data_IF_650773961089
#
_entry.id   IF_650773961089
#
_cell.length_a   1.000
_cell.length_b   1.000
_cell.length_c   1.000
_cell.angle_alpha   90.00
_cell.angle_beta   90.00
_cell.angle_gamma   90.00
#
_symmetry.space_group_name_H-M   'P 1'
#
loop_
_entity.id
_entity.type
_entity.pdbx_description
1 polymer ?
#
# COMPACT_ATOMS: atom_id res chain seq x y z
N UNK A 1 -33.93 25.09 -51.02
CA UNK A 1 -35.51 25.79 -50.05
C UNK A 1 -34.70 27.38 -50.23
N UNK A 2 -36.07 28.46 -50.90
CA UNK A 2 -35.21 29.61 -50.59
C UNK A 2 -35.14 30.28 -49.37
N UNK A 3 -34.71 31.42 -48.73
CA UNK A 3 -34.47 31.79 -47.09
C UNK A 3 -36.00 32.06 -46.78
N UNK A 4 -36.81 32.72 -47.73
CA UNK A 4 -38.00 33.04 -47.67
C UNK A 4 -39.46 32.17 -46.80
N UNK A 5 -38.67 30.98 -47.25
CA UNK A 5 -39.69 29.79 -47.02
C UNK A 5 -39.42 29.34 -45.37
N UNK A 6 -38.01 29.64 -44.71
CA UNK A 6 -37.97 29.14 -43.89
C UNK A 6 -38.41 30.28 -42.63
N UNK A 7 -38.91 31.43 -43.12
CA UNK A 7 -39.00 32.22 -42.00
C UNK A 7 -41.04 32.59 -42.23
N UNK A 8 -41.65 31.77 -42.77
CA UNK A 8 -42.89 30.95 -42.24
C UNK A 8 -43.23 30.76 -41.10
N UNK A 9 -44.26 31.37 -40.62
CA UNK A 9 -44.31 30.80 -38.87
C UNK A 9 -44.73 29.60 -38.43
N UNK A 10 -45.35 28.95 -39.59
CA UNK A 10 -44.55 27.07 -39.28
C UNK A 10 -43.73 26.59 -39.26
N UNK A 11 -42.42 26.76 -39.28
CA UNK A 11 -41.27 26.81 -39.58
C UNK A 11 -40.24 27.36 -38.20
N UNK A 12 -40.95 28.61 -37.82
CA UNK A 12 -40.74 29.00 -36.62
C UNK A 12 -40.93 28.23 -35.60
N UNK A 13 -42.22 27.53 -35.61
CA UNK A 13 -42.68 26.70 -34.57
C UNK A 13 -42.31 25.96 -34.23
N UNK A 14 -41.93 24.81 -35.67
CA UNK A 14 -41.18 24.02 -35.84
C UNK A 14 -39.97 23.84 -34.89
N UNK A 15 -38.67 25.38 -35.48
CA UNK A 15 -37.65 25.53 -34.98
C UNK A 15 -37.36 25.86 -33.40
N UNK A 16 -38.72 26.18 -33.03
CA UNK A 16 -39.02 26.49 -31.34
C UNK A 16 -38.82 25.45 -30.45
N UNK A 17 -40.02 24.34 -31.44
CA UNK A 17 -40.10 23.09 -30.71
C UNK A 17 -38.87 22.26 -30.63
N UNK A 18 -37.90 21.90 -31.81
CA UNK A 18 -36.42 21.61 -32.24
C UNK A 18 -36.19 21.64 -30.50
N UNK A 19 -35.88 23.50 -30.60
CA UNK A 19 -34.83 23.99 -29.78
C UNK A 19 -35.43 23.87 -28.17
N UNK A 20 -36.31 23.78 -27.71
CA UNK A 20 -37.29 23.76 -26.73
C UNK A 20 -36.76 21.82 -26.15
N UNK A 21 -36.77 21.05 -26.88
CA UNK A 21 -36.54 19.82 -26.86
C UNK A 21 -35.14 19.25 -26.47
N UNK A 22 -34.45 20.08 -27.54
CA UNK A 22 -32.75 19.77 -27.37
C UNK A 22 -32.51 20.37 -25.91
N UNK A 23 -32.81 21.80 -25.28
CA UNK A 23 -32.74 22.02 -24.33
C UNK A 23 -33.13 21.11 -22.66
N UNK A 24 -34.11 20.80 -23.03
CA UNK A 24 -34.59 19.44 -22.22
C UNK A 24 -33.61 18.38 -22.01
N UNK A 25 -33.07 17.98 -23.27
CA UNK A 25 -32.48 16.64 -23.64
C UNK A 25 -30.97 17.03 -22.69
N UNK A 26 -30.19 18.19 -23.27
CA UNK A 26 -29.01 18.48 -22.23
C UNK A 26 -29.20 19.06 -21.68
N UNK A 27 -30.58 19.82 -20.61
CA UNK A 27 -30.53 19.52 -19.15
C UNK A 27 -30.77 18.32 -18.37
N UNK A 28 -31.67 17.40 -18.76
CA UNK A 28 -31.63 16.17 -18.53
C UNK A 28 -30.31 15.48 -18.01
N UNK A 29 -29.52 15.68 -19.17
CA UNK A 29 -28.38 14.61 -19.19
C UNK A 29 -27.32 15.51 -18.25
N UNK A 30 -27.45 16.83 -17.67
CA UNK A 30 -26.45 17.20 -16.78
C UNK A 30 -27.34 17.18 -15.45
N UNK A 31 -28.24 17.31 -15.63
CA UNK A 31 -29.02 16.86 -13.78
C UNK A 31 -28.82 15.04 -13.44
N UNK A 32 -28.43 14.46 -14.45
CA UNK A 32 -28.71 12.73 -14.15
C UNK A 32 -27.03 12.52 -14.15
N UNK A 33 -25.98 13.85 -13.90
CA UNK A 33 -24.75 13.38 -12.98
C UNK A 33 -24.77 12.62 -11.70
N UNK A 34 -24.90 11.23 -11.37
CA UNK A 34 -24.45 10.76 -10.56
C UNK A 34 -23.79 10.87 -9.25
N UNK A 35 -23.38 11.41 -8.44
CA UNK A 35 -22.78 12.74 -7.54
C UNK A 35 -21.70 11.53 -7.72
N UNK A 36 -20.13 12.42 -7.32
CA UNK A 36 -19.13 11.82 -6.91
C UNK A 36 -19.41 10.97 -5.41
N UNK A 37 -19.22 9.60 -5.66
CA UNK A 37 -19.23 8.89 -4.40
C UNK A 37 -17.63 8.54 -4.42
N UNK A 38 -17.07 8.73 -2.89
CA UNK A 38 -15.82 8.31 -3.19
C UNK A 38 -15.73 6.62 -2.58
N UNK A 39 -16.16 5.96 -3.52
CA UNK A 39 -16.42 4.54 -3.96
C UNK A 39 -15.34 4.54 -4.91
N UNK A 40 -14.20 4.11 -4.53
CA UNK A 40 -12.80 3.79 -5.68
C UNK A 40 -12.57 2.60 -5.19
N UNK A 41 -11.47 2.15 -6.09
CA UNK A 41 -10.75 0.31 -6.05
C UNK A 41 -9.22 1.12 -6.21
N UNK A 42 -8.73 0.79 -5.32
CA UNK A 42 -7.19 1.01 -5.47
C UNK A 42 -6.23 -0.49 -4.80
N UNK A 43 -5.25 -0.54 -5.81
CA UNK A 43 -4.58 -1.63 -5.04
C UNK A 43 -3.02 -0.71 -5.48
N UNK A 44 -2.12 -1.38 -4.02
CA UNK A 44 -1.12 -0.52 -2.99
C UNK A 44 -0.07 -1.79 -2.78
N UNK A 45 1.10 -1.45 -2.34
CA UNK A 45 1.87 -2.26 -1.70
C UNK A 45 1.43 -2.15 -0.58
N UNK A 46 1.40 -3.38 0.23
CA UNK A 46 1.14 -3.74 1.90
C UNK A 46 2.44 -3.11 2.41
N UNK A 47 3.50 -3.77 2.54
CA UNK A 47 5.29 -3.41 2.86
C UNK A 47 5.42 -2.26 2.69
N UNK A 48 5.89 -1.46 4.10
CA UNK A 48 6.11 0.28 4.02
C UNK A 48 7.69 -0.05 4.00
N UNK A 49 8.60 -1.09 4.23
CA UNK A 49 10.05 -1.39 4.77
C UNK A 49 10.48 -2.49 3.38
N UNK A 50 11.81 -2.22 3.22
CA UNK A 50 12.99 -3.23 2.55
C UNK A 50 14.02 -3.47 3.32
N UNK A 51 13.82 -4.96 3.66
CA UNK A 51 14.53 -5.36 4.39
C UNK A 51 16.05 -6.00 3.96
N UNK A 52 17.16 -5.44 3.84
CA UNK A 52 18.09 -5.64 3.45
C UNK A 52 19.57 -6.30 4.48
N UNK A 53 20.84 -6.44 4.01
CA UNK A 53 21.59 -6.96 5.21
C UNK A 53 21.46 -7.90 6.15
N UNK A 54 21.15 -8.51 5.78
CA UNK A 54 20.51 -9.99 6.53
C UNK A 54 21.48 -10.77 6.81
N UNK A 55 22.31 -10.79 7.96
CA UNK A 55 23.16 -11.43 8.72
C UNK A 55 23.00 -12.11 9.92
N UNK A 56 23.59 -13.27 10.27
CA UNK A 56 23.49 -14.07 11.58
C UNK A 56 25.13 -14.16 12.32
N UNK A 57 24.68 -14.13 13.57
CA UNK A 57 25.78 -14.55 14.54
C UNK A 57 26.28 -15.87 15.19
N UNK A 58 26.60 -16.82 14.75
CA UNK A 58 26.78 -17.98 15.74
C UNK A 58 27.44 -17.40 17.30
N UNK A 59 26.74 -18.45 18.40
CA UNK A 59 26.72 -18.60 19.65
C UNK A 59 27.96 -18.71 19.88
N UNK A 60 29.05 -18.32 20.46
CA UNK A 60 30.45 -18.48 20.75
C UNK A 60 30.90 -19.91 21.64
N UNK A 61 29.55 -20.27 22.53
CA UNK A 61 29.66 -21.41 23.03
C UNK A 61 29.55 -22.73 22.53
N UNK A 62 28.38 -22.25 21.67
CA UNK A 62 27.73 -23.59 20.69
C UNK A 62 27.49 -23.16 19.17
N UNK A 63 28.65 -23.23 18.02
CA UNK A 63 28.16 -22.58 17.10
C UNK A 63 27.23 -23.36 16.06
N UNK A 64 26.61 -24.07 16.40
CA UNK A 64 25.25 -24.96 15.74
C UNK A 64 24.61 -24.32 16.52
N UNK A 65 24.48 -23.13 16.93
CA UNK A 65 23.07 -22.11 17.42
C UNK A 65 23.44 -20.79 17.19
N UNK A 66 22.44 -20.16 17.30
CA UNK A 66 22.43 -18.80 16.65
C UNK A 66 22.29 -17.45 17.52
N UNK A 67 23.18 -16.86 17.64
CA UNK A 67 22.84 -15.61 19.29
C UNK A 67 22.16 -14.73 18.21
N UNK A 68 22.31 -14.28 17.34
CA UNK A 68 21.64 -12.84 17.25
C UNK A 68 21.63 -12.99 15.76
N UNK A 69 20.62 -12.33 15.11
CA UNK A 69 20.31 -11.55 13.79
C UNK A 69 20.29 -9.98 13.63
N UNK A 70 21.67 -9.98 12.63
CA UNK A 70 21.38 -7.95 12.00
C UNK A 70 21.23 -7.80 10.78
N UNK A 71 20.63 -6.74 10.34
CA UNK A 71 20.02 -6.41 9.02
C UNK A 71 19.46 -5.03 8.94
N UNK A 72 19.25 -4.24 8.20
CA UNK A 72 19.31 -2.99 7.51
C UNK A 72 17.45 -3.39 7.30
N UNK A 73 16.66 -2.36 8.27
CA UNK A 73 15.07 -1.60 7.98
C UNK A 73 15.62 -0.03 7.32
N UNK A 74 14.80 -0.14 6.23
CA UNK A 74 14.95 0.82 5.57
C UNK A 74 13.42 1.22 4.76
N UNK A 75 12.53 2.39 5.52
CA UNK A 75 11.49 2.85 4.86
C UNK A 75 11.54 3.01 3.32
N UNK A 76 10.43 2.62 2.95
CA UNK A 76 9.66 2.97 1.27
C UNK A 76 8.78 4.38 1.57
N UNK A 77 8.47 4.38 0.07
CA UNK A 77 7.59 5.27 -0.21
C UNK A 77 6.55 5.92 0.92
N UNK A 78 6.99 6.66 1.97
CA UNK A 78 6.42 7.62 2.65
C UNK A 78 6.20 7.16 3.84
N UNK A 79 6.34 5.40 3.85
CA UNK A 79 6.56 5.70 5.52
C UNK A 79 7.41 6.55 6.49
N UNK A 80 7.76 6.21 7.44
CA UNK A 80 8.58 6.87 8.33
C UNK A 80 9.65 5.70 9.42
N UNK A 81 10.31 6.44 9.80
CA UNK A 81 11.42 5.06 10.52
C UNK A 81 10.96 4.64 11.59
N UNK A 82 11.06 3.19 12.02
CA UNK A 82 10.54 2.66 12.53
C UNK A 82 11.11 2.92 13.90
N UNK A 83 9.64 2.23 14.75
CA UNK A 83 10.06 2.31 16.05
C UNK A 83 10.06 1.16 16.72
N UNK A 84 9.60 0.31 16.41
CA UNK A 84 9.61 -1.27 16.65
C UNK A 84 9.75 -2.79 15.75
N UNK A 85 11.06 -3.32 15.61
CA UNK A 85 10.96 -4.26 15.17
C UNK A 85 10.99 -5.78 16.02
N UNK A 86 10.32 -6.43 15.19
CA UNK A 86 10.82 -8.31 15.73
C UNK A 86 10.64 -8.87 14.53
N UNK A 87 11.42 -10.25 14.70
CA UNK A 87 11.43 -11.16 13.76
C UNK A 87 10.83 -12.45 14.54
N UNK A 88 11.16 -13.48 13.49
CA UNK A 88 10.62 -14.79 13.62
C UNK A 88 11.76 -15.41 12.78
N UNK A 89 12.06 -16.22 13.32
CA UNK A 89 13.17 -17.29 12.54
C UNK A 89 12.56 -19.05 11.82
N UNK A 90 11.15 -18.89 12.38
CA UNK A 90 10.41 -20.16 12.68
C UNK A 90 8.98 -20.07 11.87
N UNK A 91 9.20 -19.03 10.84
CA UNK A 91 7.73 -19.15 9.91
C UNK A 91 6.46 -18.11 10.59
N UNK A 92 6.72 -17.77 11.95
CA UNK A 92 5.91 -16.78 12.43
C UNK A 92 5.42 -17.54 13.58
N UNK A 93 6.34 -18.67 14.07
CA UNK A 93 6.04 -19.31 15.65
C UNK A 93 6.47 -18.44 16.84
N UNK A 94 7.42 -17.80 16.54
CA UNK A 94 8.05 -17.10 17.69
C UNK A 94 8.98 -15.77 16.87
N UNK A 95 8.25 -15.23 17.97
CA UNK A 95 8.61 -13.51 17.91
C UNK A 95 9.50 -13.29 18.77
N UNK A 96 10.51 -12.52 18.51
CA UNK A 96 11.70 -11.94 19.41
C UNK A 96 11.85 -10.29 19.07
N UNK A 97 11.91 -9.65 19.90
CA UNK A 97 12.26 -8.20 19.58
C UNK A 97 13.79 -7.26 19.40
N UNK A 98 13.45 -6.76 18.39
CA UNK A 98 15.00 -6.11 17.67
C UNK A 98 15.04 -5.04 18.68
N UNK A 99 16.61 -4.46 18.98
CA UNK A 99 17.09 -3.54 19.14
C UNK A 99 17.50 -2.71 18.11
N UNK A 100 17.19 -1.21 18.29
CA UNK A 100 17.91 -0.28 17.07
C UNK A 100 17.12 0.88 17.00
N UNK A 101 17.41 1.42 16.11
CA UNK A 101 18.47 1.87 15.49
C UNK A 101 19.43 2.26 15.70
N UNK A 102 20.93 2.06 15.42
CA UNK A 102 22.38 2.64 15.37
C UNK A 102 22.20 3.52 13.91
N UNK A 103 21.87 3.00 12.84
CA UNK A 103 21.28 3.78 11.49
C UNK A 103 19.93 2.97 11.21
N UNK A 104 20.23 2.52 10.34
CA UNK A 104 19.08 1.79 9.89
C UNK A 104 18.89 0.36 10.08
N UNK A 105 20.58 0.12 10.77
CA UNK A 105 20.81 -1.51 11.38
C UNK A 105 19.91 -1.85 12.56
N UNK A 106 19.05 -2.99 12.93
CA UNK A 106 18.30 -3.03 14.06
C UNK A 106 19.20 -4.85 14.00
N UNK A 107 19.54 -5.19 15.16
CA UNK A 107 19.72 -6.37 15.83
C UNK A 107 18.75 -7.17 16.98
N UNK A 108 18.58 -8.31 16.78
CA UNK A 108 18.03 -8.89 17.54
C UNK A 108 18.52 -10.43 18.00
N UNK A 109 18.99 -10.10 19.44
CA UNK A 109 19.45 -10.77 19.84
C UNK A 109 18.65 -11.83 20.67
N UNK A 110 18.45 -13.16 20.56
CA UNK A 110 18.20 -14.73 20.95
C UNK A 110 18.55 -14.74 22.74
N UNK A 111 17.32 -14.76 23.48
CA UNK A 111 17.45 -14.68 25.19
C UNK A 111 18.25 -15.87 25.39
N UNK A 112 19.45 -15.96 26.21
CA UNK A 112 20.19 -16.91 26.42
C UNK A 112 19.66 -18.28 27.25
N UNK A 113 20.19 -19.40 26.60
CA UNK A 113 19.20 -20.62 26.76
C UNK A 113 18.16 -20.92 25.45
N UNK A 114 17.68 -20.03 25.03
CA UNK A 114 16.78 -20.08 24.33
C UNK A 114 17.06 -20.13 22.69
N UNK A 115 18.69 -20.01 22.40
CA UNK A 115 18.93 -19.60 21.00
C UNK A 115 18.66 -20.59 20.28
N UNK A 116 18.18 -20.73 18.86
CA UNK A 116 17.89 -21.65 18.06
C UNK A 116 19.06 -22.75 17.36
N UNK A 117 18.62 -23.56 17.07
CA UNK A 117 19.92 -23.96 15.57
C UNK A 117 19.79 -23.57 14.76
N UNK A 118 20.45 -23.45 13.64
CA UNK A 118 20.92 -23.54 12.38
C UNK A 118 20.03 -24.29 11.71
N UNK A 119 20.37 -25.55 11.97
CA UNK A 119 19.07 -26.65 11.30
C UNK A 119 17.94 -25.93 11.77
N UNK A 120 17.43 -25.49 12.85
CA UNK A 120 15.93 -24.85 13.10
C UNK A 120 15.31 -23.60 12.39
N UNK A 121 16.31 -23.07 11.56
CA UNK A 121 15.58 -21.50 10.86
C UNK A 121 15.63 -22.02 9.20
N UNK A 122 14.23 -22.12 9.69
CA UNK A 122 13.24 -22.53 8.08
C UNK A 122 13.07 -21.17 7.54
N UNK A 123 12.48 -20.24 7.98
CA UNK A 123 12.19 -18.67 7.13
C UNK A 123 12.24 -17.91 8.02
N UNK A 124 12.81 -16.62 7.28
CA UNK A 124 12.69 -15.46 8.49
C UNK A 124 11.90 -14.28 7.72
N UNK A 125 11.29 -14.19 8.72
CA UNK A 125 9.71 -12.99 8.70
C UNK A 125 10.04 -11.43 9.82
N UNK A 126 9.87 -10.71 8.96
CA UNK A 126 10.18 -8.92 9.37
C UNK A 126 9.23 -8.13 9.80
N UNK A 127 8.96 -7.90 10.79
CA UNK A 127 7.37 -6.83 11.33
C UNK A 127 8.14 -5.69 12.02
N UNK A 128 8.04 -4.41 11.25
CA UNK A 128 8.62 -3.25 11.01
C UNK A 128 7.28 -2.38 11.65
N UNK A 129 6.90 -1.17 12.28
CA UNK A 129 6.10 -0.69 12.82
C UNK A 129 6.56 0.79 13.24
N UNK A 130 6.03 1.73 12.69
CA UNK A 130 6.26 3.67 13.28
C UNK A 130 5.59 3.51 14.15
#
# INVERSE_FOLDING_TARGET
MSLSNLLKPKYIAIALIILVLAVVAFGYAAANVVPESGAGEGVGTISGYTIDNIAYTLLVTDPTSVSSVTFDVTPTSGAEAPTQVKISVDSGSTWIDCTGPTTNAWACAFTVGSEPEISALSSMQVVAVQ
#
